data_IF_371391639331
#
_entry.id   IF_371391639331
#
_cell.length_a   1.000
_cell.length_b   1.000
_cell.length_c   1.000
_cell.angle_alpha   90.00
_cell.angle_beta   90.00
_cell.angle_gamma   90.00
#
_symmetry.space_group_name_H-M   'P 1'
#
loop_
_entity.id
_entity.type
_entity.pdbx_description
1 polymer ?
#
# COMPACT_ATOMS: atom_id res chain seq x y z
N UNK A 1 7.39 -23.99 20.70
CA UNK A 1 6.85 -24.53 19.51
C UNK A 1 5.44 -23.43 19.06
N UNK A 2 5.12 -24.22 18.04
CA UNK A 2 4.07 -23.43 17.84
C UNK A 2 2.63 -23.33 18.77
N UNK A 3 2.60 -23.98 20.02
CA UNK A 3 1.45 -23.85 20.87
C UNK A 3 1.41 -22.24 21.56
N UNK A 4 2.86 -21.56 21.47
CA UNK A 4 2.67 -19.97 21.77
C UNK A 4 1.68 -19.60 20.88
N UNK A 5 1.35 -19.55 19.76
CA UNK A 5 0.32 -19.19 18.82
C UNK A 5 -1.27 -19.15 19.51
N UNK A 6 -1.29 -19.90 20.21
CA UNK A 6 -2.43 -20.43 20.88
C UNK A 6 -2.76 -19.33 22.01
N UNK A 7 -1.55 -18.66 22.40
CA UNK A 7 -2.00 -17.39 23.44
C UNK A 7 -3.02 -16.30 22.85
N UNK A 8 -3.53 -16.10 24.32
CA UNK A 8 -4.90 -15.19 23.75
C UNK A 8 -4.44 -13.44 23.03
N UNK A 9 -3.06 -13.57 23.87
CA UNK A 9 -2.24 -11.91 23.35
C UNK A 9 -1.98 -12.57 21.79
N UNK A 10 -1.85 -13.46 21.31
CA UNK A 10 -1.23 -13.71 20.26
C UNK A 10 -2.27 -14.05 19.01
N UNK A 11 -3.03 -15.15 19.36
CA UNK A 11 -4.19 -15.81 18.76
C UNK A 11 -3.64 -15.50 17.05
N UNK A 12 -2.84 -16.36 16.94
CA UNK A 12 -2.12 -16.76 15.24
C UNK A 12 -2.80 -18.59 15.04
N UNK A 13 -3.19 -18.74 13.87
CA UNK A 13 -3.58 -20.34 13.62
C UNK A 13 -2.23 -20.95 13.41
N UNK A 14 -1.82 -22.06 14.13
CA UNK A 14 -0.78 -22.82 13.60
C UNK A 14 -0.88 -23.48 12.48
N UNK A 15 0.21 -23.82 11.82
CA UNK A 15 0.02 -24.52 10.35
C UNK A 15 0.47 -25.91 11.05
N UNK A 16 1.35 -26.43 11.53
CA UNK A 16 1.29 -27.80 12.66
C UNK A 16 -0.43 -28.15 12.98
N UNK A 17 -1.44 -29.21 12.31
CA UNK A 17 -2.89 -29.36 13.11
C UNK A 17 -2.70 -30.12 14.15
N UNK A 18 -1.57 -30.74 14.64
CA UNK A 18 -0.93 -31.59 15.98
C UNK A 18 -1.14 -30.51 17.00
N UNK A 19 -0.98 -29.44 16.68
CA UNK A 19 -1.03 -28.22 17.71
C UNK A 19 -2.42 -28.08 18.11
N UNK A 20 -3.10 -28.07 17.36
CA UNK A 20 -4.91 -27.61 17.47
C UNK A 20 -5.47 -28.80 19.16
N UNK A 21 -4.82 -29.94 19.22
CA UNK A 21 -4.78 -30.58 20.34
C UNK A 21 -4.58 -30.14 21.72
N UNK A 22 -4.19 -29.48 21.75
CA UNK A 22 -3.83 -28.03 22.93
C UNK A 22 -4.52 -26.92 22.48
N UNK A 23 -4.93 -26.54 21.45
CA UNK A 23 -6.08 -25.30 21.35
C UNK A 23 -6.99 -25.23 22.32
N UNK A 24 -7.37 -24.23 23.39
CA UNK A 24 -8.30 -23.22 24.32
C UNK A 24 -9.71 -23.80 23.68
N UNK A 25 -10.76 -23.87 23.86
CA UNK A 25 -11.90 -24.32 23.78
C UNK A 25 -12.42 -22.89 22.94
N UNK A 26 -13.05 -23.38 21.64
CA UNK A 26 -13.64 -22.36 20.69
C UNK A 26 -12.25 -21.44 20.13
N UNK A 27 -11.23 -22.18 20.37
CA UNK A 27 -10.22 -21.46 19.28
C UNK A 27 -10.59 -22.11 17.77
N UNK A 28 -10.35 -21.20 16.71
CA UNK A 28 -10.63 -21.06 15.05
C UNK A 28 -9.70 -22.22 14.88
N UNK A 29 -10.59 -23.41 14.21
CA UNK A 29 -9.28 -24.32 13.19
C UNK A 29 -9.49 -25.03 12.43
N UNK A 30 -8.67 -24.27 11.29
CA UNK A 30 -8.92 -24.25 9.54
C UNK A 30 -9.02 -25.66 9.35
N UNK A 31 -8.20 -26.31 9.66
CA UNK A 31 -8.53 -27.90 9.43
C UNK A 31 -10.15 -28.59 9.46
N UNK A 32 -10.40 -28.27 10.39
CA UNK A 32 -12.10 -28.77 10.56
C UNK A 32 -13.54 -27.41 10.48
N UNK A 33 -13.00 -26.36 10.40
CA UNK A 33 -13.62 -25.17 9.71
C UNK A 33 -13.38 -24.96 7.88
N UNK A 34 -13.77 -24.92 7.48
CA UNK A 34 -13.76 -24.82 5.73
C UNK A 34 -14.06 -23.28 5.62
N UNK A 35 -15.02 -22.56 6.56
CA UNK A 35 -15.42 -21.30 6.87
C UNK A 35 -14.32 -20.44 6.91
N UNK A 36 -13.43 -20.77 7.58
CA UNK A 36 -12.34 -19.77 7.86
C UNK A 36 -11.47 -19.28 6.85
N UNK A 37 -11.17 -20.37 5.95
CA UNK A 37 -10.17 -20.07 4.61
C UNK A 37 -11.59 -19.31 3.23
N UNK A 38 -12.64 -19.77 3.36
CA UNK A 38 -13.51 -19.63 2.65
C UNK A 38 -13.84 -17.98 2.62
N UNK A 39 -13.91 -17.04 3.71
CA UNK A 39 -13.89 -15.66 4.09
C UNK A 39 -12.94 -15.27 3.68
N UNK A 40 -12.02 -15.42 3.33
CA UNK A 40 -10.97 -14.80 2.58
C UNK A 40 -10.96 -15.03 1.03
N UNK A 41 -11.30 -13.76 0.49
CA UNK A 41 -11.64 -13.80 -1.07
C UNK A 41 -10.08 -13.56 -1.40
N UNK A 42 -9.16 -14.11 -0.88
CA UNK A 42 -7.53 -14.35 -1.87
C UNK A 42 -7.78 -14.35 -3.03
N UNK A 43 -7.76 -14.08 -4.12
CA UNK A 43 -6.95 -14.62 -5.67
C UNK A 43 -4.96 -14.52 -5.62
N UNK A 44 -4.84 -15.94 -5.58
CA UNK A 44 -3.63 -16.11 -5.69
C UNK A 44 -3.21 -15.79 -6.95
N UNK A 45 -3.99 -16.25 -8.03
CA UNK A 45 -3.58 -16.06 -9.53
C UNK A 45 -3.18 -14.12 -9.72
N UNK A 46 -4.06 -13.58 -9.44
CA UNK A 46 -4.32 -12.27 -9.60
C UNK A 46 -3.14 -11.62 -8.52
N UNK A 47 -2.92 -12.23 -7.17
CA UNK A 47 -1.93 -11.15 -6.42
C UNK A 47 -0.27 -12.03 -7.42
N UNK A 48 -0.29 -13.19 -7.68
CA UNK A 48 1.31 -13.49 -8.34
C UNK A 48 1.36 -12.74 -9.63
N UNK A 49 0.34 -12.60 -10.16
CA UNK A 49 0.26 -11.81 -12.09
C UNK A 49 0.77 -9.88 -11.62
N UNK A 50 -0.22 -10.04 -10.55
CA UNK A 50 0.43 -8.24 -10.20
C UNK A 50 1.86 -8.29 -9.50
N UNK A 51 2.55 -9.00 -8.95
CA UNK A 51 3.76 -8.95 -7.82
C UNK A 51 4.43 -7.72 -8.34
N UNK A 52 5.21 -8.50 -9.70
CA UNK A 52 6.51 -7.19 -9.84
C UNK A 52 6.05 -5.70 -9.98
N UNK A 53 5.07 -5.18 -10.70
CA UNK A 53 4.18 -3.88 -10.95
C UNK A 53 3.60 -3.31 -9.97
N UNK A 54 3.21 -3.77 -8.90
CA UNK A 54 3.04 -3.61 -7.29
C UNK A 54 4.51 -3.35 -6.27
N UNK A 55 5.26 -4.48 -6.41
CA UNK A 55 6.32 -3.79 -5.80
C UNK A 55 7.03 -2.61 -6.29
N UNK A 56 7.13 -2.91 -7.70
CA UNK A 56 7.66 -1.01 -8.30
C UNK A 56 6.97 0.00 -8.07
N UNK A 57 5.01 -0.20 -7.63
CA UNK A 57 4.61 0.78 -7.81
C UNK A 57 5.09 1.46 -6.12
N UNK A 58 5.12 0.28 -5.59
CA UNK A 58 5.11 0.92 -3.96
C UNK A 58 6.77 0.97 -3.58
N UNK A 59 7.98 0.83 -4.32
CA UNK A 59 9.30 1.64 -4.35
C UNK A 59 9.08 2.97 -4.98
N UNK A 60 8.13 3.42 -5.83
CA UNK A 60 8.00 4.94 -6.71
C UNK A 60 7.38 5.46 -5.62
N UNK A 61 6.50 4.78 -5.40
CA UNK A 61 5.61 5.53 -4.65
C UNK A 61 5.80 5.82 -2.63
N UNK A 62 6.24 5.13 -2.44
CA UNK A 62 6.41 5.18 -0.77
C UNK A 62 8.18 4.63 -0.84
N UNK A 63 8.84 3.72 -1.40
CA UNK A 63 10.37 3.63 -0.81
C UNK A 63 10.98 4.91 -1.29
N UNK A 64 11.04 5.59 -2.20
CA UNK A 64 11.76 6.33 -2.84
C UNK A 64 11.45 8.11 -2.58
N UNK A 65 9.97 7.61 -2.74
CA UNK A 65 9.49 9.39 -1.83
C UNK A 65 8.70 9.57 -0.43
N UNK A 66 9.21 8.52 0.13
CA UNK A 66 8.85 8.80 1.95
C UNK A 66 9.16 9.83 2.70
N UNK A 67 10.26 10.44 2.32
CA UNK A 67 10.39 11.54 2.28
C UNK A 67 9.22 12.84 2.29
N UNK A 68 8.78 13.17 0.85
CA UNK A 68 7.68 14.12 0.36
C UNK A 68 6.76 13.34 0.62
N UNK A 69 6.18 12.23 0.69
CA UNK A 69 5.07 11.66 1.09
C UNK A 69 4.84 12.21 2.63
N UNK A 70 5.34 12.34 3.37
CA UNK A 70 5.36 12.13 4.94
C UNK A 70 5.25 14.12 4.88
N UNK A 71 5.93 14.06 4.07
CA UNK A 71 5.38 16.14 4.22
C UNK A 71 4.36 16.55 4.07
N UNK A 72 4.21 16.00 2.40
CA UNK A 72 2.64 15.92 2.02
C UNK A 72 1.60 15.43 3.50
N UNK A 73 1.47 14.64 3.87
CA UNK A 73 0.42 13.90 4.87
C UNK A 73 0.30 14.51 5.96
N UNK A 74 2.31 15.09 6.95
CA UNK A 74 2.37 15.72 7.55
C UNK A 74 1.50 17.20 7.45
N UNK A 75 1.70 18.04 6.26
CA UNK A 75 0.60 19.15 5.88
C UNK A 75 -0.53 18.93 6.05
N UNK A 76 -1.37 18.17 5.54
CA UNK A 76 -2.45 17.40 5.83
C UNK A 76 -3.77 17.80 6.92
N UNK A 77 -2.27 16.94 7.42
CA UNK A 77 -3.27 16.44 8.81
C UNK A 77 -3.39 17.93 9.37
N UNK A 78 -1.91 18.57 9.65
CA UNK A 78 -1.79 19.95 10.17
C UNK A 78 -3.46 21.29 9.73
N UNK A 79 -3.68 20.92 8.46
CA UNK A 79 -4.43 21.54 8.11
C UNK A 79 -5.91 20.63 8.85
N UNK A 80 -5.93 19.74 8.39
CA UNK A 80 -7.24 19.23 9.39
C UNK A 80 -7.34 19.04 10.83
N UNK A 81 -6.26 19.29 11.53
CA UNK A 81 -6.24 19.95 12.85
C UNK A 81 -6.91 21.34 13.41
N UNK A 82 -6.77 22.41 12.09
CA UNK A 82 -6.82 23.94 12.21
C UNK A 82 -8.20 23.64 11.65
N UNK A 83 -8.30 23.24 10.88
CA UNK A 83 -9.84 23.81 10.14
C UNK A 83 -11.12 23.15 10.36
N UNK A 84 -12.00 23.79 11.66
CA UNK A 84 -13.32 23.71 11.95
C UNK A 84 -14.45 23.79 11.19
N UNK A 85 -14.86 23.39 10.04
CA UNK A 85 -15.68 23.30 9.42
C UNK A 85 -15.70 24.82 8.36
N UNK A 86 -14.71 24.63 7.78
CA UNK A 86 -13.92 25.74 6.64
C UNK A 86 -14.42 25.03 5.36
N UNK A 87 -15.71 24.89 4.92
CA UNK A 87 -16.19 24.17 3.40
C UNK A 87 -15.32 24.18 2.36
N UNK A 88 -13.99 25.47 2.48
CA UNK A 88 -13.02 25.77 1.47
C UNK A 88 -12.16 25.00 1.66
N UNK A 89 -11.70 25.33 3.02
CA UNK A 89 -10.63 24.94 3.23
C UNK A 89 -10.39 22.91 3.33
N UNK A 90 -11.70 22.69 3.71
CA UNK A 90 -11.68 20.95 3.80
C UNK A 90 -12.29 21.01 1.91
N UNK A 91 -12.62 21.63 1.12
CA UNK A 91 -12.36 21.02 -0.37
C UNK A 91 -10.69 21.11 -1.05
N UNK A 92 -10.04 21.97 -0.39
CA UNK A 92 -8.73 21.38 -0.72
C UNK A 92 -7.97 20.48 0.26
N UNK A 93 -8.67 20.23 1.39
CA UNK A 93 -7.89 19.04 1.81
C UNK A 93 -8.17 18.04 1.45
N UNK A 94 -9.37 17.12 0.86
CA UNK A 94 -9.89 16.33 0.31
C UNK A 94 -9.47 16.15 -1.19
N UNK A 95 -8.74 17.28 -2.01
CA UNK A 95 -7.79 17.54 -3.50
C UNK A 95 -6.57 16.93 -3.12
N UNK A 96 -6.21 17.16 -1.85
CA UNK A 96 -4.56 17.20 -1.26
C UNK A 96 -4.85 15.46 -0.52
N UNK A 97 -5.53 15.18 -0.13
CA UNK A 97 -6.10 13.55 -0.38
C UNK A 97 -5.93 12.98 -1.76
N UNK A 98 -6.80 13.13 -2.41
CA UNK A 98 -6.65 12.32 -3.13
C UNK A 98 -5.89 12.57 -4.25
N UNK A 99 -4.69 13.62 -4.09
CA UNK A 99 -3.17 13.60 -5.02
C UNK A 99 -2.60 12.48 -4.40
N UNK A 100 -2.48 12.80 -3.05
CA UNK A 100 -1.61 11.18 -2.57
C UNK A 100 -1.92 10.11 -2.53
N UNK A 101 -3.06 9.91 -2.96
CA UNK A 101 -3.65 8.53 -3.25
C UNK A 101 -3.57 8.02 -4.60
N UNK A 102 -3.19 9.07 -5.67
CA UNK A 102 -3.42 8.58 -6.98
C UNK A 102 -2.80 7.86 -7.10
N UNK A 103 -3.43 6.56 -8.23
CA UNK A 103 -2.53 5.50 -8.49
C UNK A 103 -1.77 5.88 -9.98
N UNK A 104 -0.79 5.80 -10.73
CA UNK A 104 -0.03 6.19 -11.83
C UNK A 104 -0.70 5.13 -12.93
N UNK A 105 -1.33 4.12 -12.30
CA UNK A 105 -1.87 2.97 -13.57
C UNK A 105 -3.59 2.40 -12.77
N UNK A 106 -4.36 2.26 -13.33
CA UNK A 106 -5.27 1.23 -12.40
C UNK A 106 -5.24 0.01 -13.08
N UNK A 107 -6.19 -1.01 -12.41
CA UNK A 107 -6.22 -2.41 -12.20
C UNK A 107 -6.00 -3.35 -13.35
N UNK A 108 -6.89 -2.43 -14.33
CA UNK A 108 -6.94 -3.49 -15.61
C UNK A 108 -5.56 -3.57 -16.35
N UNK A 109 -4.86 -2.17 -15.95
CA UNK A 109 -3.09 -2.14 -16.55
C UNK A 109 -2.40 -3.15 -16.12
N UNK A 110 -2.68 -2.95 -14.25
CA UNK A 110 -2.10 -4.00 -13.60
C UNK A 110 -1.65 -5.12 -13.80
N UNK A 111 -3.12 -5.96 -14.71
CA UNK A 111 -3.28 -7.30 -15.05
C UNK A 111 -3.05 -7.31 -15.87
N UNK A 112 -2.57 -6.55 -17.08
CA UNK A 112 -1.84 -6.74 -18.24
C UNK A 112 -0.58 -7.72 -17.79
N UNK A 113 -0.71 -8.81 -18.47
CA UNK A 113 0.65 -10.35 -18.65
C UNK A 113 1.92 -8.85 -19.13
N UNK A 114 1.39 -8.56 -20.48
CA UNK A 114 2.36 -7.76 -21.10
C UNK A 114 3.35 -7.03 -20.66
N UNK A 115 1.90 -5.64 -19.56
CA UNK A 115 2.83 -4.91 -19.01
C UNK A 115 3.78 -5.37 -17.61
N UNK A 116 3.06 -6.54 -16.89
CA UNK A 116 3.80 -7.27 -15.79
C UNK A 116 5.00 -7.57 -16.04
N UNK A 117 5.52 -8.07 -17.56
CA UNK A 117 6.82 -9.13 -17.77
C UNK A 117 7.67 -7.55 -18.28
N UNK A 118 7.08 -6.16 -17.71
CA UNK A 118 8.20 -5.17 -18.23
C UNK A 118 8.87 -5.04 -16.72
N UNK A 119 8.45 -5.39 -15.40
CA UNK A 119 9.17 -5.35 -14.13
C UNK A 119 10.22 -6.50 -13.61
N UNK A 120 10.88 -6.20 -13.66
CA UNK A 120 12.05 -7.68 -13.79
C UNK A 120 13.28 -7.19 -13.43
N UNK A 121 13.41 -5.89 -12.64
CA UNK A 121 14.53 -5.42 -12.09
C UNK A 121 14.33 -5.07 -10.76
N UNK A 122 14.90 -5.76 -9.68
CA UNK A 122 14.44 -5.25 -8.52
C UNK A 122 15.51 -4.92 -7.87
N UNK A 123 15.71 -3.63 -7.10
CA UNK A 123 16.62 -2.89 -6.47
C UNK A 123 16.82 -3.02 -5.31
N UNK A 124 18.20 -4.03 -5.38
CA UNK A 124 18.12 -4.27 -3.98
C UNK A 124 19.13 -3.14 -2.75
N UNK A 125 20.37 -2.14 -3.75
CA UNK A 125 20.68 -0.90 -2.90
C UNK A 125 20.03 -0.07 -4.13
N UNK A 126 20.29 1.46 -3.60
CA UNK A 126 20.05 2.46 -4.55
C UNK A 126 21.07 2.58 -5.59
N UNK A 127 22.31 2.35 -5.75
CA UNK A 127 23.21 2.41 -6.72
C UNK A 127 22.49 1.55 -8.01
N UNK A 128 21.74 0.39 -7.78
CA UNK A 128 21.13 -0.36 -8.91
C UNK A 128 20.69 0.33 -10.04
N UNK A 129 21.24 0.28 -10.89
CA UNK A 129 20.73 1.28 -12.11
C UNK A 129 19.53 0.42 -12.71
N UNK A 130 18.08 0.63 -12.77
CA UNK A 130 17.18 0.14 -13.29
C UNK A 130 17.15 0.71 -15.12
N UNK A 131 16.68 -0.12 -16.08
CA UNK A 131 17.06 0.47 -18.07
C UNK A 131 16.04 -0.03 -18.46
N UNK A 132 16.06 0.40 -19.84
CA UNK A 132 14.98 0.03 -20.83
C UNK A 132 13.32 0.64 -20.32
N UNK A 133 12.43 -0.38 -20.56
CA UNK A 133 10.85 -0.15 -20.68
C UNK A 133 10.94 -0.15 -19.11
N UNK A 134 11.31 -0.53 -17.85
CA UNK A 134 11.06 -0.47 -16.68
C UNK A 134 11.56 1.02 -16.28
N UNK A 135 12.40 1.30 -16.78
CA UNK A 135 13.04 2.58 -16.10
C UNK A 135 12.46 3.76 -16.37
N UNK A 136 11.69 3.95 -17.96
CA UNK A 136 10.66 4.57 -18.66
C UNK A 136 9.22 4.58 -17.53
N UNK A 137 8.99 3.58 -17.29
CA UNK A 137 7.67 3.86 -16.77
C UNK A 137 8.14 4.05 -15.86
N UNK A 138 8.88 3.56 -14.57
CA UNK A 138 9.51 4.17 -13.26
C UNK A 138 9.24 5.59 -13.62
N UNK A 139 10.44 5.94 -14.30
CA UNK A 139 10.40 7.65 -13.87
C UNK A 139 9.53 8.35 -14.41
N UNK A 140 8.54 8.10 -15.93
CA UNK A 140 7.24 9.07 -15.46
C UNK A 140 6.31 8.90 -14.26
N UNK A 141 5.90 7.61 -13.50
CA UNK A 141 5.63 7.34 -12.27
C UNK A 141 6.49 8.43 -11.25
N UNK A 142 7.81 8.16 -11.02
CA UNK A 142 8.20 9.11 -10.38
C UNK A 142 8.11 10.91 -10.73
N UNK A 143 8.06 11.09 -11.50
CA UNK A 143 7.42 12.48 -11.86
C UNK A 143 6.35 12.77 -11.50
N UNK A 144 5.04 11.92 -11.86
CA UNK A 144 3.56 12.55 -11.56
C UNK A 144 4.00 12.36 -10.32
N UNK A 145 4.29 11.23 -9.19
CA UNK A 145 4.16 11.08 -8.01
C UNK A 145 4.41 12.29 -7.21
N UNK A 146 5.89 13.03 -7.48
CA UNK A 146 6.37 14.11 -6.83
C UNK A 146 5.69 15.45 -7.33
N UNK A 147 5.35 15.46 -8.32
CA UNK A 147 3.57 16.56 -9.05
C UNK A 147 2.81 16.25 -8.00
N UNK A 148 2.59 15.34 -7.51
CA UNK A 148 0.90 15.37 -6.83
C UNK A 148 1.55 15.29 -5.34
N UNK A 149 2.05 14.72 -4.83
CA UNK A 149 2.68 15.58 -3.45
C UNK A 149 3.27 16.88 -3.01
N UNK A 150 3.83 17.14 -3.63
CA UNK A 150 4.57 18.54 -3.81
C UNK A 150 2.69 19.36 -4.05
N UNK A 151 1.42 19.32 -4.88
CA UNK A 151 0.44 20.28 -5.13
C UNK A 151 -0.41 19.60 -3.94
N UNK A 152 -0.36 18.13 -3.24
CA UNK A 152 -0.72 18.01 -1.87
C UNK A 152 -0.59 18.96 -0.79
N UNK A 153 0.76 18.86 -0.75
CA UNK A 153 1.40 19.92 0.15
C UNK A 153 1.08 21.21 -0.35
N UNK A 154 0.98 21.87 -1.01
CA UNK A 154 0.52 23.34 -1.29
C UNK A 154 -0.84 23.49 -0.94
N UNK A 155 -1.72 22.77 -1.59
CA UNK A 155 -3.01 22.90 -1.00
C UNK A 155 -3.34 22.69 0.31
N UNK A 156 -2.74 21.65 0.96
CA UNK A 156 -2.70 21.46 2.45
C UNK A 156 -2.50 22.75 3.22
N UNK A 157 -0.88 23.76 2.92
CA UNK A 157 -0.39 24.39 3.36
C UNK A 157 -1.09 25.78 2.93
N UNK A 158 -1.82 25.89 2.18
CA UNK A 158 -3.14 27.01 1.70
C UNK A 158 -4.32 26.42 2.58
N UNK A 159 -4.84 25.53 2.70
CA UNK A 159 -6.01 25.27 3.44
C UNK A 159 -6.01 25.65 5.25
N UNK A 160 -4.44 25.44 5.51
CA UNK A 160 -4.11 25.37 6.88
C UNK A 160 -3.77 27.01 7.20
N UNK A 161 -3.94 28.03 6.54
CA UNK A 161 -4.17 29.13 6.26
C UNK A 161 -5.13 29.76 6.32
N UNK A 162 -6.32 29.29 6.26
CA UNK A 162 -7.43 29.89 5.62
C UNK A 162 -8.34 29.98 7.27
#
# INVERSE_FOLDING_TARGET
GQEVLLDPKIRRLPVNPATYAKAPAGFPNPFKDKSIGAAVKFDLQLSKSRYNVINSLFDVMITYRLADLRAAVKAIQTAEAKQNGNAAAMKLIAEARALIAKMPINEAKASEKAFNNIFKKKRKKASVKVTGRQAEFEQAWDTDVKANYAKAKALAEKAASM
#
